data_IF_685591770213
#
_entry.id   IF_685591770213
#
_cell.length_a   1.000
_cell.length_b   1.000
_cell.length_c   1.000
_cell.angle_alpha   90.00
_cell.angle_beta   90.00
_cell.angle_gamma   90.00
#
_symmetry.space_group_name_H-M   'P 1'
#
loop_
_entity.id
_entity.type
_entity.pdbx_description
1 polymer ?
#
# COMPACT_ATOMS: atom_id res chain seq x y z
N UNK A 1 -8.48 -5.60 -1.11
CA UNK A 1 -8.36 -5.06 -2.32
C UNK A 1 -6.84 -5.18 -2.84
N UNK A 2 -6.59 -6.14 -4.01
CA UNK A 2 -5.49 -6.35 -4.21
C UNK A 2 -4.98 -4.71 -5.45
N UNK A 3 -4.01 -4.17 -5.23
CA UNK A 3 -3.49 -3.18 -6.31
C UNK A 3 -2.13 -2.75 -6.11
N UNK A 4 -1.80 -3.06 -7.67
CA UNK A 4 -0.46 -3.17 -8.58
C UNK A 4 -0.56 -2.32 -9.29
N UNK A 5 -1.11 -2.68 -10.22
CA UNK A 5 -1.43 -1.93 -11.73
C UNK A 5 -1.18 -0.30 -11.52
N UNK A 6 -2.27 0.04 -11.18
CA UNK A 6 -2.16 1.63 -10.74
C UNK A 6 -1.44 2.27 -10.07
N UNK A 7 -0.33 1.29 -8.96
CA UNK A 7 0.63 2.22 -8.44
C UNK A 7 1.82 2.28 -9.28
N UNK A 8 2.07 1.03 -10.23
CA UNK A 8 3.53 1.48 -11.26
C UNK A 8 3.09 1.90 -12.36
N UNK A 9 1.19 2.36 -12.62
CA UNK A 9 1.06 3.45 -13.76
C UNK A 9 1.90 5.25 -12.79
N UNK A 10 0.98 5.28 -11.96
CA UNK A 10 1.27 6.56 -10.96
C UNK A 10 2.96 6.87 -10.72
N UNK A 11 3.67 5.86 -10.65
CA UNK A 11 5.07 5.99 -10.27
C UNK A 11 5.62 6.03 -11.68
N UNK A 12 5.33 5.56 -12.68
CA UNK A 12 5.60 5.48 -14.57
C UNK A 12 5.39 7.23 -14.85
N UNK A 13 4.23 7.07 -14.55
CA UNK A 13 3.70 8.90 -15.09
C UNK A 13 4.59 9.86 -14.35
N UNK A 14 4.83 9.79 -13.07
CA UNK A 14 5.66 10.87 -12.31
C UNK A 14 7.19 10.65 -12.86
N UNK A 15 7.96 9.25 -13.01
CA UNK A 15 8.99 9.35 -13.51
C UNK A 15 9.37 10.27 -15.42
N UNK A 16 8.12 9.49 -15.83
CA UNK A 16 8.38 10.01 -17.46
C UNK A 16 8.45 11.99 -17.16
N UNK A 17 7.39 12.42 -16.17
CA UNK A 17 7.29 13.57 -16.34
C UNK A 17 8.57 14.41 -15.65
N UNK A 18 9.00 14.29 -14.58
CA UNK A 18 9.95 14.51 -13.88
C UNK A 18 11.34 14.95 -15.27
N UNK A 19 11.60 13.23 -15.45
CA UNK A 19 12.63 13.27 -16.75
C UNK A 19 12.81 14.20 -18.08
N UNK A 20 11.31 14.65 -18.49
CA UNK A 20 11.33 15.12 -19.71
C UNK A 20 10.92 16.74 -19.06
N UNK A 21 10.72 17.12 -17.76
CA UNK A 21 10.91 18.21 -17.68
C UNK A 21 12.34 18.66 -17.04
N UNK A 22 13.16 17.84 -16.53
CA UNK A 22 14.69 18.04 -16.17
C UNK A 22 15.87 17.00 -16.79
N UNK A 23 15.77 17.30 -18.01
CA UNK A 23 16.86 16.64 -18.92
C UNK A 23 18.26 16.48 -18.30
N UNK A 24 18.90 17.58 -17.27
CA UNK A 24 20.39 17.58 -17.29
C UNK A 24 20.26 16.73 -15.52
N UNK A 25 19.20 16.16 -15.37
CA UNK A 25 18.91 15.63 -13.94
C UNK A 25 19.20 13.91 -13.83
N UNK A 26 20.06 13.12 -13.37
CA UNK A 26 20.35 11.71 -13.56
C UNK A 26 20.67 11.05 -12.52
N UNK A 27 20.23 11.78 -11.26
CA UNK A 27 20.39 11.19 -9.59
C UNK A 27 19.07 10.81 -9.63
N UNK A 28 18.91 9.58 -9.30
CA UNK A 28 17.86 7.98 -8.85
C UNK A 28 16.77 8.58 -8.07
N UNK A 29 17.75 9.58 -6.76
CA UNK A 29 16.72 10.43 -5.78
C UNK A 29 15.85 11.38 -6.30
N UNK A 30 16.02 11.90 -7.21
CA UNK A 30 15.30 13.27 -7.68
C UNK A 30 14.27 13.13 -8.61
N UNK A 31 14.50 11.84 -9.32
CA UNK A 31 12.97 11.34 -9.91
C UNK A 31 12.39 9.90 -9.49
N UNK A 32 12.73 9.67 -8.35
CA UNK A 32 12.16 9.03 -7.25
C UNK A 32 11.51 9.18 -6.72
N UNK A 33 11.99 10.88 -6.16
CA UNK A 33 11.22 11.45 -4.89
C UNK A 33 9.78 11.74 -5.32
N UNK A 34 9.08 12.46 -6.53
CA UNK A 34 7.88 12.37 -7.23
C UNK A 34 7.29 11.42 -7.92
N UNK A 35 7.62 10.01 -7.78
CA UNK A 35 7.61 8.63 -7.97
C UNK A 35 6.86 7.80 -6.68
N UNK A 36 7.39 8.25 -5.67
CA UNK A 36 6.92 8.03 -4.41
C UNK A 36 5.83 8.70 -3.69
N UNK A 37 5.85 9.98 -4.28
CA UNK A 37 4.59 10.57 -3.73
C UNK A 37 3.43 10.62 -4.28
N UNK A 38 3.93 10.29 -5.96
CA UNK A 38 2.19 9.74 -6.85
C UNK A 38 1.68 8.77 -6.10
N UNK A 39 3.08 6.87 -5.51
CA UNK A 39 2.16 6.00 -4.91
C UNK A 39 1.45 6.39 -3.99
N UNK A 40 2.28 6.96 -2.81
CA UNK A 40 1.41 7.70 -1.50
C UNK A 40 0.41 8.53 -1.56
N UNK A 41 -0.06 8.92 -2.48
CA UNK A 41 -1.36 9.88 -2.96
C UNK A 41 -2.34 8.93 -3.02
N UNK A 42 -2.27 7.87 -4.61
CA UNK A 42 -3.08 6.56 -4.73
C UNK A 42 -3.30 5.59 -3.80
N UNK A 43 -2.29 5.21 -2.55
CA UNK A 43 -2.39 4.41 -1.74
C UNK A 43 -3.31 5.12 -0.69
N UNK A 44 -3.13 6.43 -0.23
CA UNK A 44 -4.29 6.77 0.54
C UNK A 44 -5.57 7.22 0.10
N UNK A 45 -6.01 7.70 -1.11
CA UNK A 45 -7.25 7.75 -1.72
C UNK A 45 -8.07 6.64 -1.89
N UNK A 46 -7.23 5.47 -1.71
CA UNK A 46 -7.70 3.88 -1.68
C UNK A 46 -8.04 3.90 -0.33
N UNK A 47 -6.85 4.02 0.81
CA UNK A 47 -7.73 3.85 1.93
C UNK A 47 -8.88 4.63 2.46
N UNK A 48 -8.84 6.21 2.16
CA UNK A 48 -10.63 6.69 2.10
C UNK A 48 -11.44 5.49 1.54
N UNK A 49 -11.12 5.08 0.15
CA UNK A 49 -12.69 4.74 -0.56
C UNK A 49 -12.82 3.30 -0.29
N UNK A 50 -12.19 2.66 0.87
CA UNK A 50 -11.79 1.47 1.21
C UNK A 50 -12.34 1.67 2.98
N UNK A 51 -12.42 2.97 3.23
CA UNK A 51 -12.91 3.24 4.64
C UNK A 51 -11.99 2.98 5.46
N UNK A 52 -10.68 2.56 5.17
CA UNK A 52 -9.83 2.35 6.11
C UNK A 52 -9.25 3.76 7.04
N UNK A 53 -10.11 4.78 7.01
CA UNK A 53 -9.59 5.90 7.98
C UNK A 53 -10.14 5.47 9.52
N UNK A 54 -8.94 6.25 10.07
CA UNK A 54 -9.83 5.36 11.73
C UNK A 54 -9.29 4.17 12.03
N UNK A 55 -9.13 3.08 11.58
CA UNK A 55 -9.26 2.14 11.50
C UNK A 55 -8.28 1.30 12.67
N UNK A 56 -6.58 1.84 12.56
CA UNK A 56 -5.48 1.28 12.63
C UNK A 56 -5.59 1.58 14.56
N UNK A 57 -6.57 2.27 15.07
CA UNK A 57 -6.40 2.41 16.12
C UNK A 57 -7.03 1.35 17.33
N UNK A 58 -7.79 0.72 16.58
CA UNK A 58 -8.86 0.09 17.14
C UNK A 58 -8.61 -1.39 17.06
N UNK A 59 -7.58 -2.07 16.32
CA UNK A 59 -6.96 -2.95 15.86
C UNK A 59 -5.66 -3.86 17.13
N UNK A 60 -5.97 -4.20 17.55
CA UNK A 60 -4.85 -5.26 18.66
C UNK A 60 -4.28 -6.04 17.78
N UNK A 61 -3.26 -6.40 18.10
CA UNK A 61 -2.12 -7.24 17.43
C UNK A 61 -2.23 -8.35 17.63
N UNK A 62 -2.42 -9.32 17.16
CA UNK A 62 -2.06 -10.84 17.81
C UNK A 62 -0.68 -11.66 17.02
N UNK A 63 0.21 -12.17 17.89
CA UNK A 63 1.77 -12.61 17.03
C UNK A 63 1.26 -13.53 16.39
N UNK A 64 1.83 -13.88 15.57
CA UNK A 64 1.91 -15.52 14.94
C UNK A 64 1.72 -16.83 15.81
N UNK A 65 2.29 -16.75 16.54
CA UNK A 65 1.87 -17.94 17.44
C UNK A 65 0.50 -18.00 18.59
N UNK A 66 0.36 -16.64 18.98
CA UNK A 66 -1.26 -16.98 19.23
C UNK A 66 -2.27 -17.55 17.76
N UNK A 67 -2.18 -16.79 16.98
CA UNK A 67 -3.17 -17.07 15.87
C UNK A 67 -2.70 -18.66 15.43
N UNK A 68 -1.36 -19.04 15.33
CA UNK A 68 -1.27 -20.84 15.56
C UNK A 68 -2.21 -21.25 16.62
N UNK A 69 -2.35 -20.81 17.45
CA UNK A 69 -2.92 -21.33 18.80
C UNK A 69 -4.70 -21.42 18.76
N UNK A 70 -4.69 -20.35 18.25
CA UNK A 70 -6.08 -20.08 18.06
C UNK A 70 -6.83 -21.38 16.49
N UNK A 71 -6.24 -21.43 15.37
CA UNK A 71 -5.83 -22.85 14.52
C UNK A 71 -6.22 -23.71 14.65
N UNK A 72 -5.14 -24.18 15.93
CA UNK A 72 -4.64 -25.47 17.16
C UNK A 72 -6.36 -25.75 17.63
N UNK A 73 -6.59 -24.99 18.11
CA UNK A 73 -8.42 -25.51 19.14
C UNK A 73 -9.52 -24.97 18.05
N UNK A 74 -8.96 -24.79 16.85
CA UNK A 74 -10.61 -24.41 16.17
C UNK A 74 -11.19 -23.21 15.77
N UNK A 75 -10.99 -22.40 16.68
CA UNK A 75 -11.58 -20.77 16.70
C UNK A 75 -12.02 -20.06 15.46
N UNK A 76 -10.42 -20.62 14.64
CA UNK A 76 -10.86 -20.01 13.43
C UNK A 76 -11.17 -21.07 12.02
N UNK A 77 -11.56 -22.13 12.59
CA UNK A 77 -12.24 -22.54 11.58
C UNK A 77 -13.41 -22.20 10.55
N UNK A 78 -13.27 -22.25 9.37
CA UNK A 78 -14.33 -21.98 8.67
C UNK A 78 -15.78 -22.52 8.66
N UNK A 79 -16.97 -21.40 9.00
CA UNK A 79 -18.34 -22.22 9.36
C UNK A 79 -19.19 -21.72 7.82
N UNK A 80 -19.26 -22.55 7.34
CA UNK A 80 -19.85 -22.57 5.89
C UNK A 80 -21.16 -22.96 6.33
N UNK A 81 -22.23 -21.10 5.93
CA UNK A 81 -23.22 -21.25 6.08
C UNK A 81 -24.07 -21.49 4.26
#
# INVERSE_FOLDING_TARGET
VNIDTDIRMAMTAAVRKFMFENPDKFDAREWLKPAREAAKQLCKQRYMEFGCEGKAASIKGHSLQVVAGQYARGELAQVVQ
#
